data_IF_270767012839
#
_entry.id   IF_270767012839
#
_cell.length_a   1.000
_cell.length_b   1.000
_cell.length_c   1.000
_cell.angle_alpha   90.00
_cell.angle_beta   90.00
_cell.angle_gamma   90.00
#
_symmetry.space_group_name_H-M   'P 1'
#
loop_
_entity.id
_entity.type
_entity.pdbx_description
1 polymer ?
#
# COMPACT_ATOMS: atom_id res chain seq x y z
N UNK A 1 25.00 2.89 -3.08
CA UNK A 1 25.33 4.72 -4.03
C UNK A 1 25.74 5.13 -2.76
N UNK A 2 24.53 5.59 -2.01
CA UNK A 2 24.67 6.77 -1.36
C UNK A 2 25.67 6.78 -0.16
N UNK A 3 26.29 5.57 0.64
CA UNK A 3 27.35 4.82 1.32
C UNK A 3 28.65 5.53 0.87
N UNK A 4 28.78 4.74 -0.53
CA UNK A 4 29.86 5.44 -1.32
C UNK A 4 29.98 6.79 -1.69
N UNK A 5 28.74 7.57 -1.36
CA UNK A 5 29.16 8.72 -1.68
C UNK A 5 29.03 9.66 -0.38
N UNK A 6 29.25 9.05 0.75
CA UNK A 6 29.20 9.43 2.03
C UNK A 6 27.71 10.10 2.31
N UNK A 7 26.68 9.87 1.89
CA UNK A 7 25.31 10.45 1.51
C UNK A 7 24.83 9.80 2.91
N UNK A 8 24.30 10.66 3.69
CA UNK A 8 22.89 10.25 4.64
C UNK A 8 21.67 10.05 4.54
N UNK A 9 21.45 8.56 4.29
CA UNK A 9 19.67 7.57 3.71
C UNK A 9 18.94 7.44 4.67
N UNK A 10 17.64 8.24 4.46
CA UNK A 10 16.81 7.85 5.52
C UNK A 10 15.67 7.28 4.21
N UNK A 11 15.33 6.00 5.25
CA UNK A 11 14.48 5.12 4.57
C UNK A 11 13.11 5.03 5.15
N UNK A 12 11.96 5.13 4.73
CA UNK A 12 10.76 4.91 5.79
C UNK A 12 9.58 3.66 4.81
N UNK A 13 9.87 2.97 6.03
CA UNK A 13 8.79 1.86 5.16
C UNK A 13 7.47 1.62 6.16
N UNK A 14 6.48 0.68 5.61
CA UNK A 14 5.65 0.01 6.15
C UNK A 14 5.92 -1.27 7.48
N UNK A 15 5.29 -1.18 7.86
CA UNK A 15 5.35 -2.25 8.70
C UNK A 15 5.18 -3.84 7.97
N UNK A 16 4.56 -3.69 7.74
CA UNK A 16 4.39 -4.95 6.38
C UNK A 16 5.22 -5.28 5.52
N UNK A 17 6.28 -4.80 5.32
CA UNK A 17 7.90 -4.56 4.20
C UNK A 17 8.46 -5.88 5.84
N UNK A 18 8.87 -6.83 5.08
CA UNK A 18 9.47 -8.16 5.75
C UNK A 18 10.91 -7.37 6.84
N UNK A 19 10.88 -8.06 7.53
CA UNK A 19 12.35 -7.90 8.05
C UNK A 19 13.21 -8.25 7.56
N UNK A 20 13.47 -9.36 7.04
CA UNK A 20 14.84 -9.50 6.34
C UNK A 20 15.35 -8.32 4.63
N UNK A 21 14.30 -7.62 4.09
CA UNK A 21 14.16 -6.88 3.45
C UNK A 21 14.94 -5.27 3.82
N UNK A 22 13.95 -5.04 5.39
CA UNK A 22 14.94 -4.16 6.41
C UNK A 22 16.31 -4.03 6.70
N UNK A 23 16.17 -5.76 7.14
CA UNK A 23 17.75 -5.91 7.73
C UNK A 23 18.94 -5.02 6.02
N UNK A 24 18.13 -5.50 5.04
CA UNK A 24 19.23 -5.59 3.98
C UNK A 24 19.46 -4.03 3.49
N UNK A 25 18.25 -3.43 3.81
CA UNK A 25 18.27 -1.84 3.74
C UNK A 25 19.78 -0.99 4.62
N UNK A 26 19.25 -1.79 5.93
CA UNK A 26 20.11 -1.46 7.44
C UNK A 26 21.36 -1.35 7.21
N UNK A 27 21.73 -2.51 6.38
CA UNK A 27 23.43 -3.25 6.60
C UNK A 27 24.32 -1.88 6.17
N UNK A 28 23.56 -0.78 5.12
CA UNK A 28 24.71 0.03 4.44
C UNK A 28 24.65 1.11 5.35
N UNK A 29 23.71 0.89 6.49
CA UNK A 29 24.13 2.46 7.58
C UNK A 29 22.82 3.61 7.21
N UNK A 30 21.85 3.07 6.54
CA UNK A 30 21.00 3.67 6.05
C UNK A 30 19.85 3.97 7.23
N UNK A 31 19.44 5.06 8.37
CA UNK A 31 18.27 5.50 8.94
C UNK A 31 16.83 4.48 8.36
N UNK A 32 16.69 3.58 9.22
CA UNK A 32 15.25 2.72 9.29
C UNK A 32 14.35 3.16 10.00
N UNK A 33 13.01 3.71 8.89
CA UNK A 33 12.40 4.49 10.07
C UNK A 33 10.93 3.34 9.70
N UNK A 34 10.25 2.48 10.19
CA UNK A 34 9.59 1.41 10.63
C UNK A 34 7.99 2.07 10.81
N UNK A 35 7.13 2.57 9.57
CA UNK A 35 5.64 3.30 10.12
C UNK A 35 4.82 2.10 10.33
N UNK A 36 4.00 2.31 10.92
CA UNK A 36 2.77 1.71 11.44
C UNK A 36 1.27 2.25 10.42
N UNK A 37 1.62 1.62 9.31
CA UNK A 37 0.14 2.09 8.54
C UNK A 37 0.11 2.05 7.07
N UNK A 38 -0.29 2.75 5.91
CA UNK A 38 -0.79 1.97 5.05
C UNK A 38 0.66 3.01 4.09
N UNK A 39 0.94 2.76 2.89
CA UNK A 39 1.89 3.10 2.26
C UNK A 39 1.96 4.37 1.82
N UNK A 40 0.76 5.19 1.84
CA UNK A 40 0.24 6.22 1.50
C UNK A 40 0.78 7.28 2.79
N UNK A 41 0.50 6.99 4.01
CA UNK A 41 0.37 7.30 5.38
C UNK A 41 2.33 7.46 5.70
N UNK A 42 2.83 6.47 4.88
CA UNK A 42 4.81 6.64 5.10
C UNK A 42 5.01 7.16 4.06
N UNK A 43 4.45 7.52 2.89
CA UNK A 43 4.90 8.91 2.34
C UNK A 43 4.55 9.68 2.78
N UNK A 44 3.37 10.01 3.24
CA UNK A 44 3.27 11.99 4.06
C UNK A 44 3.97 11.84 5.53
N UNK A 45 4.13 10.63 6.15
CA UNK A 45 5.23 10.64 7.05
C UNK A 45 6.42 11.28 6.46
N UNK A 46 7.89 11.02 5.28
CA UNK A 46 8.40 10.77 5.17
C UNK A 46 8.63 11.96 4.22
N UNK A 47 7.60 12.41 3.77
CA UNK A 47 7.21 13.80 3.75
C UNK A 47 7.57 15.09 4.39
N UNK A 48 6.32 15.03 5.26
CA UNK A 48 6.46 16.21 6.60
C UNK A 48 8.16 15.73 6.91
N UNK A 49 8.95 14.64 7.33
CA UNK A 49 10.20 14.88 7.91
C UNK A 49 10.97 15.44 7.23
N UNK A 50 11.45 15.10 5.88
CA UNK A 50 12.35 15.54 5.05
C UNK A 50 11.85 17.45 4.68
N UNK A 51 10.82 17.83 4.60
CA UNK A 51 10.22 18.94 4.80
C UNK A 51 10.75 19.98 5.84
N UNK A 52 10.37 19.37 7.53
CA UNK A 52 11.09 19.69 8.46
C UNK A 52 12.72 19.93 8.44
N UNK A 53 13.14 19.63 7.69
CA UNK A 53 14.91 19.23 8.01
C UNK A 53 15.51 20.11 6.65
N UNK A 54 14.52 20.01 5.36
CA UNK A 54 15.10 21.00 4.75
C UNK A 54 15.86 19.52 3.49
N UNK A 55 15.42 18.41 3.69
CA UNK A 55 16.14 17.24 3.27
C UNK A 55 15.18 16.97 2.00
N UNK A 56 15.95 16.60 0.76
CA UNK A 56 15.76 15.97 -0.08
C UNK A 56 14.83 14.85 -0.52
N UNK A 57 13.59 14.92 -1.18
CA UNK A 57 12.82 13.11 -1.08
C UNK A 57 12.89 12.83 -2.45
N UNK A 58 13.02 11.64 -2.62
CA UNK A 58 12.96 11.03 -3.63
C UNK A 58 11.41 10.35 -3.95
N UNK A 59 10.92 11.27 -4.96
CA UNK A 59 9.28 10.36 -4.95
C UNK A 59 9.01 9.53 -6.32
N UNK A 60 10.04 9.00 -6.75
CA UNK A 60 9.80 7.79 -7.52
C UNK A 60 9.58 8.52 -8.81
N UNK A 61 8.62 8.49 -9.76
CA UNK A 61 8.01 9.01 -10.96
C UNK A 61 8.65 10.41 -11.09
N UNK A 62 8.26 11.25 -10.34
CA UNK A 62 8.58 13.06 -10.18
C UNK A 62 9.72 13.09 -9.53
N UNK A 63 11.00 11.75 -9.71
CA UNK A 63 12.26 12.39 -9.55
C UNK A 63 13.09 11.77 -10.76
N UNK A 64 13.74 13.09 -11.20
CA UNK A 64 14.67 13.20 -12.21
C UNK A 64 15.45 12.35 -12.06
N UNK A 65 16.39 11.82 -10.73
CA UNK A 65 17.29 11.32 -10.88
C UNK A 65 16.90 9.76 -11.07
N UNK A 66 15.76 9.34 -10.17
CA UNK A 66 15.32 7.58 -9.95
C UNK A 66 15.15 7.18 -11.86
N UNK A 67 14.13 8.28 -12.71
CA UNK A 67 13.93 7.98 -14.23
C UNK A 67 15.57 7.94 -14.74
N UNK A 68 16.73 8.75 -14.21
CA UNK A 68 17.93 8.83 -15.08
C UNK A 68 18.31 7.52 -14.73
N UNK A 69 18.54 7.06 -13.03
CA UNK A 69 19.07 5.84 -12.59
C UNK A 69 18.92 4.55 -13.43
N UNK A 70 17.36 4.23 -13.71
CA UNK A 70 16.66 3.30 -14.37
C UNK A 70 16.70 3.14 -15.82
N UNK A 71 17.54 3.90 -16.14
CA UNK A 71 17.88 4.03 -17.60
C UNK A 71 18.99 3.38 -17.66
N UNK A 72 19.75 2.70 -17.14
CA UNK A 72 21.19 1.97 -16.73
C UNK A 72 20.69 0.71 -17.32
N UNK A 73 19.49 -0.16 -16.87
CA UNK A 73 18.80 -1.27 -17.44
C UNK A 73 18.63 -1.57 -19.08
N UNK A 74 17.68 -0.47 -19.61
CA UNK A 74 18.28 -0.24 -21.45
C UNK A 74 19.71 -0.44 -21.89
N UNK A 75 20.36 0.28 -21.30
CA UNK A 75 21.77 -0.01 -21.98
C UNK A 75 22.49 -1.34 -21.68
N UNK A 76 21.90 -2.20 -20.46
CA UNK A 76 22.88 -3.32 -19.95
C UNK A 76 22.43 -4.04 -21.13
N UNK A 77 20.57 -4.33 -20.77
CA UNK A 77 19.97 -5.30 -21.59
C UNK A 77 20.55 -5.46 -23.52
N UNK A 78 20.33 -4.04 -23.93
CA UNK A 78 20.52 -3.76 -25.63
C UNK A 78 22.18 -4.55 -25.93
N UNK A 79 23.16 -3.83 -24.65
CA UNK A 79 24.59 -4.19 -24.63
C UNK A 79 24.59 -6.33 -24.91
N UNK A 80 24.16 -6.36 -23.42
CA UNK A 80 23.99 -8.03 -23.45
C UNK A 80 23.81 -8.71 -23.90
N UNK A 81 22.21 -8.20 -24.48
CA UNK A 81 21.66 -9.04 -26.03
C UNK A 81 22.69 -9.43 -27.39
N UNK A 82 23.23 -8.09 -27.34
CA UNK A 82 24.05 -8.03 -28.54
C UNK A 82 25.31 -8.50 -28.47
N UNK A 83 26.02 -9.03 -27.43
CA UNK A 83 26.94 -10.05 -26.83
C UNK A 83 26.43 -11.45 -27.43
N UNK A 84 25.11 -11.53 -26.77
CA UNK A 84 24.79 -12.66 -26.79
C UNK A 84 24.22 -13.61 -28.08
N UNK A 85 23.12 -12.53 -28.65
CA UNK A 85 22.89 -12.81 -29.64
C UNK A 85 23.01 -12.62 -31.59
N UNK A 86 24.48 -11.65 -30.83
CA UNK A 86 25.16 -11.20 -32.11
C UNK A 86 24.48 -9.38 -32.40
N UNK A 87 25.14 -8.37 -33.02
CA UNK A 87 24.12 -7.66 -33.50
C UNK A 87 23.32 -7.29 -34.37
N UNK A 88 22.48 -6.52 -34.06
CA UNK A 88 21.19 -6.73 -35.57
C UNK A 88 21.75 -6.17 -36.81
N UNK A 89 20.72 -7.79 -37.27
CA UNK A 89 21.43 -8.22 -38.69
C UNK A 89 20.93 -6.82 -39.64
N UNK A 90 21.76 -6.62 -40.88
CA UNK A 90 21.57 -5.40 -41.85
C UNK A 90 21.29 -4.06 -41.20
N UNK A 91 21.46 -3.56 -39.12
CA UNK A 91 21.32 -2.70 -38.85
C UNK A 91 23.41 -2.03 -38.40
N UNK A 92 23.06 -0.97 -39.08
CA UNK A 92 24.69 -0.24 -38.51
C UNK A 92 24.43 0.44 -36.81
N UNK A 93 24.02 -0.70 -36.11
CA UNK A 93 23.83 -0.34 -34.66
C UNK A 93 24.93 -1.57 -33.80
N UNK A 94 25.19 -0.86 -33.28
CA UNK A 94 26.35 -1.69 -32.38
C UNK A 94 25.33 -3.02 -31.20
N UNK A 95 24.23 -2.55 -30.90
CA UNK A 95 23.40 -3.32 -29.44
C UNK A 95 21.66 -3.35 -30.33
N UNK A 96 21.67 -4.58 -29.71
CA UNK A 96 20.26 -5.10 -29.66
C UNK A 96 18.75 -4.73 -28.68
N UNK A 97 17.82 -4.10 -29.09
CA UNK A 97 17.14 -4.13 -28.77
C UNK A 97 16.13 -5.54 -28.53
N UNK A 98 15.73 -5.70 -27.65
CA UNK A 98 14.43 -7.31 -27.13
C UNK A 98 13.20 -6.79 -27.72
N UNK A 99 12.43 -7.43 -28.65
CA UNK A 99 11.25 -7.54 -28.89
C UNK A 99 10.00 -7.19 -27.58
N UNK A 100 10.32 -7.94 -26.63
CA UNK A 100 9.53 -7.82 -25.42
C UNK A 100 10.66 -7.43 -24.36
N UNK A 101 9.88 -5.73 -23.36
CA UNK A 101 10.49 -6.02 -21.93
C UNK A 101 9.71 -6.26 -21.27
N UNK A 102 9.68 -7.07 -20.18
CA UNK A 102 8.41 -7.70 -19.27
C UNK A 102 9.13 -7.17 -17.94
N UNK A 103 7.60 -6.33 -17.51
CA UNK A 103 8.20 -6.22 -15.89
C UNK A 103 6.78 -6.24 -14.69
N UNK A 104 6.94 -6.66 -14.05
CA UNK A 104 5.93 -6.70 -12.77
C UNK A 104 6.16 -5.17 -11.98
N UNK A 105 4.79 -4.54 -12.25
CA UNK A 105 4.57 -2.98 -12.08
C UNK A 105 3.49 -2.57 -10.95
N UNK A 106 4.74 -1.68 -9.82
CA UNK A 106 3.71 -1.33 -8.70
C UNK A 106 3.32 0.45 -9.34
N UNK A 107 4.57 1.50 -9.29
CA UNK A 107 4.47 3.11 -9.21
C UNK A 107 4.65 3.33 -10.71
N UNK A 108 5.30 2.09 -11.51
CA UNK A 108 5.06 2.22 -13.26
C UNK A 108 6.89 2.51 -13.23
N UNK A 109 7.56 3.22 -12.45
CA UNK A 109 9.03 4.26 -12.88
C UNK A 109 10.13 3.02 -13.27
N UNK A 110 10.27 1.92 -12.91
CA UNK A 110 11.32 0.98 -14.02
C UNK A 110 11.08 1.09 -15.37
N UNK A 111 9.94 0.48 -15.91
CA UNK A 111 9.75 0.52 -17.33
C UNK A 111 9.85 1.89 -17.82
N UNK A 112 8.87 3.43 -17.34
CA UNK A 112 9.10 4.52 -17.36
C UNK A 112 10.69 4.92 -18.19
N UNK A 113 11.73 4.51 -17.03
CA UNK A 113 13.04 4.63 -17.16
C UNK A 113 13.52 3.53 -18.13
N UNK A 114 13.51 2.47 -18.24
CA UNK A 114 13.97 2.01 -19.22
C UNK A 114 13.37 1.78 -21.04
N UNK A 115 12.26 2.49 -21.49
CA UNK A 115 11.45 2.99 -22.65
C UNK A 115 12.92 4.28 -22.73
N UNK A 116 12.60 5.09 -21.87
CA UNK A 116 13.79 6.42 -21.83
C UNK A 116 15.36 6.25 -22.21
N UNK A 117 15.71 5.17 -21.81
CA UNK A 117 17.16 4.72 -22.13
C UNK A 117 17.02 4.18 -23.57
N UNK A 118 16.33 3.36 -23.87
CA UNK A 118 15.79 2.78 -25.70
C UNK A 118 15.69 4.23 -26.10
N UNK A 119 14.98 5.10 -25.99
CA UNK A 119 14.57 6.12 -27.04
C UNK A 119 15.94 7.03 -27.18
N UNK A 120 16.80 6.86 -25.98
CA UNK A 120 18.57 7.68 -26.25
C UNK A 120 18.86 7.13 -26.91
N UNK A 121 18.96 5.51 -26.94
CA UNK A 121 20.20 4.87 -27.37
C UNK A 121 19.80 4.92 -29.31
N UNK A 122 18.52 4.85 -29.82
CA UNK A 122 18.07 5.71 -30.75
C UNK A 122 18.80 6.69 -30.99
N UNK A 123 18.29 7.53 -30.35
CA UNK A 123 18.90 9.33 -30.59
C UNK A 123 20.34 9.01 -31.25
N UNK A 124 20.98 8.87 -30.32
CA UNK A 124 22.18 8.38 -30.36
C UNK A 124 23.47 7.21 -31.64
N UNK A 125 22.22 6.57 -32.25
CA UNK A 125 22.55 5.62 -32.82
C UNK A 125 23.22 4.29 -32.46
N UNK A 126 22.57 4.23 -31.15
CA UNK A 126 23.67 2.70 -30.43
C UNK A 126 22.71 1.50 -30.28
N UNK A 127 21.09 1.71 -30.67
CA UNK A 127 20.19 0.57 -30.95
C UNK A 127 19.60 1.63 -32.08
N UNK A 128 18.57 0.50 -32.59
CA UNK A 128 17.41 0.59 -33.53
C UNK A 128 16.40 -0.34 -33.24
N UNK A 129 15.10 0.41 -32.98
CA UNK A 129 13.84 0.01 -32.30
C UNK A 129 13.20 0.36 -30.69
N UNK A 130 12.40 -0.26 -30.49
CA UNK A 130 11.66 0.24 -29.46
C UNK A 130 10.88 -1.23 -29.13
N UNK A 131 11.13 -1.65 -27.79
CA UNK A 131 10.72 -3.02 -27.12
C UNK A 131 9.06 -2.85 -27.10
N UNK A 132 7.97 -3.65 -27.71
CA UNK A 132 7.10 -4.00 -26.22
C UNK A 132 7.27 -3.97 -25.11
N UNK A 133 5.83 -3.40 -24.52
CA UNK A 133 5.69 -3.77 -23.27
C UNK A 133 4.98 -4.73 -22.26
N UNK A 134 5.05 -5.79 -21.67
CA UNK A 134 4.46 -6.11 -20.66
C UNK A 134 4.61 -6.05 -19.64
N UNK A 135 3.36 -5.13 -18.89
CA UNK A 135 3.27 -4.93 -17.82
C UNK A 135 2.52 -5.53 -16.53
N UNK A 136 3.02 -6.26 -15.76
CA UNK A 136 2.39 -7.08 -15.17
C UNK A 136 1.87 -6.58 -14.03
N UNK A 137 0.66 -6.88 -13.20
CA UNK A 137 0.14 -6.31 -11.92
C UNK A 137 -0.31 -7.46 -11.11
N UNK A 138 -0.60 -7.17 -9.68
CA UNK A 138 -1.14 -8.40 -9.02
C UNK A 138 -2.91 -7.73 -9.50
N UNK A 139 -3.72 -9.28 -9.67
CA UNK A 139 -5.17 -8.77 -9.55
C UNK A 139 -5.71 -8.35 -8.69
N UNK A 140 -5.50 -8.46 -7.64
CA UNK A 140 -6.11 -7.95 -6.63
C UNK A 140 -5.58 -6.18 -6.17
N UNK A 141 -4.77 -5.61 -7.00
CA UNK A 141 -4.35 -4.31 -7.17
C UNK A 141 -3.99 -4.05 -8.44
N UNK A 142 -4.75 -3.91 -9.27
CA UNK A 142 -4.54 -3.27 -11.03
C UNK A 142 -5.09 -2.03 -11.41
N UNK A 143 -4.95 -1.34 -10.84
CA UNK A 143 -5.30 0.10 -11.78
C UNK A 143 -4.90 0.30 -12.93
N UNK A 144 -3.86 -0.17 -13.32
CA UNK A 144 -3.10 0.13 -14.72
C UNK A 144 -4.21 -0.75 -15.84
N UNK A 145 -4.14 -1.58 -15.30
CA UNK A 145 -4.92 -2.97 -16.43
C UNK A 145 -6.45 -2.22 -16.62
N UNK A 146 -7.35 -2.00 -15.38
CA UNK A 146 -8.31 -1.25 -15.41
C UNK A 146 -8.42 -0.23 -16.15
N UNK A 147 -7.47 0.67 -16.37
CA UNK A 147 -7.58 1.67 -16.91
C UNK A 147 -7.18 1.72 -18.37
N UNK A 148 -6.33 0.84 -19.20
CA UNK A 148 -6.05 0.02 -20.20
C UNK A 148 -7.46 0.12 -21.11
N UNK A 149 -7.61 -1.06 -20.14
CA UNK A 149 -9.07 -1.92 -20.83
C UNK A 149 -10.40 -0.83 -21.15
N UNK A 150 -10.54 -0.33 -20.23
CA UNK A 150 -11.34 0.89 -20.23
C UNK A 150 -11.06 2.10 -21.40
N UNK A 151 -9.70 1.71 -21.97
CA UNK A 151 -9.52 3.77 -22.58
C UNK A 151 -8.80 4.53 -21.86
N UNK A 152 -9.20 4.37 -20.50
CA UNK A 152 -9.15 5.63 -19.77
C UNK A 152 -7.47 6.27 -19.75
N UNK A 153 -7.47 7.38 -19.95
CA UNK A 153 -6.64 8.35 -19.79
C UNK A 153 -5.22 8.62 -18.67
N UNK A 154 -6.42 7.60 -16.93
CA UNK A 154 -5.76 8.04 -16.05
C UNK A 154 -6.38 7.08 -15.68
N UNK A 155 -5.79 6.09 -14.45
CA UNK A 155 -5.67 4.85 -13.88
C UNK A 155 -7.05 5.04 -13.08
N UNK A 156 -8.26 4.31 -12.22
CA UNK A 156 -8.71 4.45 -11.59
C UNK A 156 -8.31 4.00 -10.24
N UNK A 157 -8.29 4.63 -9.05
CA UNK A 157 -7.70 4.27 -7.66
C UNK A 157 -8.03 2.96 -7.31
N UNK A 158 -7.35 2.03 -6.04
CA UNK A 158 -7.80 0.78 -5.88
C UNK A 158 -6.95 1.81 -4.42
N UNK A 159 -8.08 1.54 -3.57
CA UNK A 159 -8.24 2.33 -2.33
C UNK A 159 -7.94 1.39 -1.26
N UNK A 160 -8.45 -0.21 -1.65
CA UNK A 160 -8.21 -1.63 -0.64
C UNK A 160 -7.83 -2.69 -2.11
N UNK A 161 -6.35 -2.46 -1.43
CA UNK A 161 -5.38 -3.81 -2.20
C UNK A 161 -5.68 -5.23 -1.97
N UNK A 162 -5.85 -6.14 -2.75
CA UNK A 162 -6.76 -7.85 -2.09
C UNK A 162 -5.72 -8.17 -2.91
N UNK A 163 -4.13 -7.78 -2.21
CA UNK A 163 -2.77 -9.07 -2.67
C UNK A 163 -1.95 -8.95 -1.46
N UNK A 164 -1.14 -10.76 -1.11
CA UNK A 164 -0.50 -10.63 -0.35
C UNK A 164 1.27 -9.97 -0.84
N UNK A 165 0.70 -9.84 -2.02
CA UNK A 165 2.11 -9.47 -2.68
C UNK A 165 1.98 -7.80 -2.59
N UNK A 166 2.49 -7.76 -1.30
CA UNK A 166 1.99 -5.90 -1.07
C UNK A 166 2.87 -5.28 -1.58
N UNK A 167 4.18 -5.26 -2.05
CA UNK A 167 5.63 -4.89 -2.45
C UNK A 167 4.91 -4.05 -4.28
N UNK A 168 4.62 -4.99 -4.67
CA UNK A 168 3.81 -4.00 -5.95
C UNK A 168 2.28 -3.80 -6.09
N UNK A 169 1.65 -3.52 -4.45
CA UNK A 169 0.24 -2.99 -4.62
C UNK A 169 0.42 -1.45 -4.28
N UNK A 170 0.21 -0.32 -5.20
CA UNK A 170 0.30 0.85 -5.87
C UNK A 170 -0.88 0.82 -6.28
N UNK A 171 -1.87 1.29 -5.39
CA UNK A 171 -3.24 1.60 -5.64
C UNK A 171 -3.77 2.63 -6.27
N UNK A 172 -2.64 3.85 -6.56
CA UNK A 172 -2.64 5.14 -6.96
C UNK A 172 -1.78 5.24 -8.26
N UNK A 173 -1.28 4.84 -9.15
CA UNK A 173 0.03 4.99 -9.96
C UNK A 173 0.12 6.41 -10.42
N UNK A 174 -0.56 7.13 -10.47
CA UNK A 174 -0.65 8.74 -10.93
C UNK A 174 -0.11 8.76 -13.04
N UNK A 175 1.09 9.66 -12.41
CA UNK A 175 1.09 10.02 -13.70
C UNK A 175 2.59 8.90 -14.25
N UNK A 176 2.73 7.73 -14.16
CA UNK A 176 3.25 6.89 -14.90
C UNK A 176 2.14 6.06 -15.42
N UNK A 177 1.15 5.86 -15.49
CA UNK A 177 0.40 5.05 -16.33
C UNK A 177 0.32 6.45 -17.46
N UNK A 178 -0.02 7.61 -17.26
CA UNK A 178 -0.10 8.00 -18.86
C UNK A 178 1.36 7.67 -19.98
N UNK A 179 2.61 7.75 -18.69
CA UNK A 179 3.40 7.71 -19.67
C UNK A 179 3.48 6.22 -20.36
N UNK A 180 3.07 5.35 -19.57
CA UNK A 180 3.59 4.29 -20.16
C UNK A 180 2.46 3.53 -21.18
N UNK A 181 1.27 4.15 -20.76
CA UNK A 181 0.31 3.75 -22.06
C UNK A 181 0.47 4.49 -22.91
N UNK A 182 1.06 5.93 -23.29
CA UNK A 182 1.40 6.14 -24.86
C UNK A 182 2.36 5.11 -25.46
N UNK A 183 3.42 4.93 -24.11
CA UNK A 183 4.52 3.81 -24.92
C UNK A 183 4.06 2.75 -25.45
N UNK A 184 2.84 1.82 -24.75
CA UNK A 184 2.09 0.56 -24.98
C UNK A 184 1.68 0.69 -26.32
N UNK A 185 0.69 1.78 -26.47
CA UNK A 185 0.36 2.87 -27.81
C UNK A 185 0.71 2.71 -28.76
N UNK A 186 2.34 3.42 -29.19
CA UNK A 186 2.87 3.77 -30.00
C UNK A 186 3.80 2.66 -30.45
N UNK A 187 4.57 1.68 -29.20
CA UNK A 187 5.36 0.94 -29.56
C UNK A 187 4.44 -0.49 -29.21
N UNK A 188 3.86 -1.18 -29.24
CA UNK A 188 3.39 -2.37 -29.00
C UNK A 188 3.09 -2.58 -27.53
N UNK A 189 2.76 -4.05 -26.86
CA UNK A 189 2.29 -4.20 -25.63
C UNK A 189 1.09 -4.26 -25.40
N UNK A 190 1.17 -4.51 -23.61
CA UNK A 190 -0.34 -4.92 -23.17
C UNK A 190 0.29 -4.73 -21.47
N UNK A 191 -1.06 -4.49 -20.90
CA UNK A 191 -1.08 -4.13 -19.13
C UNK A 191 -1.51 -5.73 -19.30
N UNK A 192 -1.42 -6.25 -18.27
CA UNK A 192 -2.12 -7.30 -17.69
C UNK A 192 -2.17 -7.90 -16.68
N UNK A 193 -3.09 -8.27 -16.10
CA UNK A 193 -3.16 -8.76 -14.54
C UNK A 193 -2.98 -10.21 -14.58
N UNK A 194 -2.48 -11.14 -13.06
CA UNK A 194 -2.29 -12.42 -12.73
C UNK A 194 -2.16 -12.09 -11.78
N UNK A 195 -2.85 -13.29 -10.78
CA UNK A 195 -3.18 -13.72 -9.81
C UNK A 195 -1.92 -14.14 -8.43
N UNK A 196 -1.74 -14.01 -7.13
CA UNK A 196 -1.18 -14.04 -6.60
C UNK A 196 -0.75 -15.72 -6.34
N UNK A 197 -1.85 -16.69 -6.87
CA UNK A 197 -1.42 -18.51 -7.37
C UNK A 197 -0.48 -18.20 -8.54
N UNK A 198 -0.91 -17.41 -9.82
CA UNK A 198 -0.18 -17.37 -10.86
C UNK A 198 1.33 -17.24 -10.14
N UNK A 199 1.63 -15.79 -9.68
CA UNK A 199 2.92 -15.81 -9.21
C UNK A 199 3.64 -16.89 -8.34
N UNK A 200 2.99 -17.25 -7.48
CA UNK A 200 3.85 -18.23 -6.81
C UNK A 200 4.06 -20.14 -7.86
N UNK A 201 2.88 -20.03 -8.60
CA UNK A 201 3.45 -20.92 -9.66
C UNK A 201 4.33 -20.92 -10.48
N UNK A 202 4.42 -19.69 -11.13
CA UNK A 202 5.83 -18.93 -11.52
C UNK A 202 7.09 -19.58 -10.69
N UNK A 203 6.92 -18.50 -9.74
CA UNK A 203 8.05 -18.65 -8.81
C UNK A 203 8.93 -20.32 -8.62
N UNK A 204 8.13 -21.06 -8.40
CA UNK A 204 8.32 -22.64 -8.48
C UNK A 204 8.33 -23.39 -9.03
N UNK A 205 8.39 -22.88 -10.63
CA UNK A 205 8.36 -23.56 -11.82
C UNK A 205 9.99 -23.08 -12.35
N UNK A 206 10.12 -21.73 -12.28
CA UNK A 206 11.15 -20.91 -12.55
C UNK A 206 12.67 -21.67 -11.54
N UNK A 207 12.30 -21.71 -10.16
CA UNK A 207 13.21 -22.55 -9.19
C UNK A 207 13.59 -23.44 -9.45
N UNK A 208 12.71 -24.54 -9.58
CA UNK A 208 13.08 -25.98 -10.21
C UNK A 208 13.42 -25.88 -11.29
N UNK A 209 13.50 -25.74 -12.35
CA UNK A 209 14.32 -25.60 -13.92
C UNK A 209 15.05 -25.11 -14.40
N UNK A 210 15.09 -23.65 -13.86
CA UNK A 210 15.96 -22.59 -14.28
C UNK A 210 17.22 -22.13 -12.95
N UNK A 211 17.03 -23.15 -11.46
CA UNK A 211 17.43 -22.52 -10.32
C UNK A 211 17.85 -21.30 -10.04
N UNK A 212 16.60 -20.36 -10.42
CA UNK A 212 16.29 -19.25 -10.35
C UNK A 212 15.44 -18.79 -9.09
N UNK A 213 15.86 -18.49 -7.76
CA UNK A 213 15.52 -17.90 -6.94
C UNK A 213 14.76 -16.34 -6.48
N UNK A 214 13.83 -16.25 -6.82
CA UNK A 214 13.29 -14.80 -6.79
C UNK A 214 12.03 -14.39 -5.47
N UNK A 215 11.48 -13.25 -5.33
CA UNK A 215 10.50 -12.93 -4.86
C UNK A 215 9.24 -13.21 -5.59
N UNK A 216 7.90 -12.96 -4.33
CA UNK A 216 6.57 -12.96 -5.46
C UNK A 216 6.34 -12.23 -6.53
N UNK A 217 6.92 -10.67 -6.08
CA UNK A 217 7.12 -10.11 -6.87
C UNK A 217 7.57 -9.56 -8.11
N UNK A 218 8.84 -10.74 -8.27
CA UNK A 218 9.56 -10.80 -9.25
C UNK A 218 8.67 -11.41 -9.97
N UNK A 219 8.47 -12.53 -9.40
CA UNK A 219 7.78 -14.09 -10.13
C UNK A 219 6.46 -13.47 -10.64
N UNK A 220 5.53 -12.33 -10.51
CA UNK A 220 4.13 -11.21 -11.57
C UNK A 220 4.83 -11.63 -12.88
N UNK A 221 5.99 -10.79 -12.86
CA UNK A 221 6.13 -10.79 -14.44
C UNK A 221 6.65 -11.92 -15.53
N UNK A 222 6.99 -13.16 -14.60
CA UNK A 222 6.71 -14.16 -15.49
C UNK A 222 5.58 -15.19 -15.43
N UNK A 223 4.83 -14.92 -14.19
CA UNK A 223 3.05 -15.75 -14.73
C UNK A 223 2.47 -14.78 -15.64
N UNK A 224 3.14 -13.30 -15.83
CA UNK A 224 2.63 -12.27 -17.15
C UNK A 224 2.85 -13.02 -18.64
N UNK A 225 4.14 -13.38 -18.76
CA UNK A 225 5.16 -13.55 -19.52
C UNK A 225 4.39 -15.25 -20.04
N UNK A 226 4.10 -15.99 -19.30
CA UNK A 226 3.17 -17.35 -19.31
C UNK A 226 2.05 -17.14 -19.57
N UNK A 227 1.12 -15.82 -19.06
CA UNK A 227 -0.36 -15.47 -19.77
C UNK A 227 -0.02 -15.01 -21.03
N UNK A 228 1.01 -14.49 -21.32
CA UNK A 228 1.05 -13.55 -23.04
C UNK A 228 1.68 -15.09 -23.85
N UNK A 229 1.95 -15.24 -23.61
CA UNK A 229 2.51 -16.86 -24.40
C UNK A 229 0.88 -17.57 -24.44
N UNK A 230 0.49 -17.91 -23.87
CA UNK A 230 -0.74 -18.89 -23.65
C UNK A 230 -1.27 -17.93 -24.56
N UNK A 231 -1.97 -16.70 -24.59
CA UNK A 231 -3.08 -16.09 -25.30
C UNK A 231 -2.72 -15.70 -26.54
N UNK A 232 -1.37 -15.74 -27.29
CA UNK A 232 -0.95 -15.70 -28.42
C UNK A 232 -0.46 -14.51 -28.80
N UNK A 233 -0.27 -13.70 -27.77
CA UNK A 233 0.19 -12.23 -27.77
C UNK A 233 1.90 -12.14 -28.06
N UNK A 234 2.60 -13.21 -27.54
CA UNK A 234 3.90 -13.42 -28.32
C UNK A 234 4.54 -14.59 -28.42
N UNK A 235 4.87 -14.66 -29.53
CA UNK A 235 5.76 -15.34 -30.78
C UNK A 235 6.55 -16.05 -30.02
N UNK A 236 6.58 -17.29 -30.40
CA UNK A 236 7.72 -18.05 -30.04
C UNK A 236 9.17 -17.45 -30.72
N UNK A 237 9.40 -17.00 -31.75
CA UNK A 237 10.77 -16.47 -32.51
C UNK A 237 11.05 -14.84 -31.91
N UNK A 238 10.02 -14.57 -31.02
CA UNK A 238 10.67 -13.27 -30.11
C UNK A 238 11.66 -13.58 -29.20
N UNK A 239 12.53 -12.54 -29.09
CA UNK A 239 12.84 -12.15 -27.89
C UNK A 239 13.03 -11.10 -26.98
N UNK A 240 12.42 -12.27 -26.07
CA UNK A 240 11.71 -11.49 -24.65
C UNK A 240 13.27 -11.31 -23.76
N UNK A 241 12.72 -10.43 -22.50
CA UNK A 241 13.63 -9.80 -21.66
C UNK A 241 12.61 -9.49 -20.48
N UNK A 242 12.79 -10.44 -19.23
CA UNK A 242 11.65 -10.20 -18.14
C UNK A 242 12.64 -10.16 -17.18
N UNK A 243 12.31 -8.86 -15.98
CA UNK A 243 12.72 -7.91 -15.37
C UNK A 243 12.65 -8.85 -13.91
N UNK A 244 14.08 -9.39 -13.54
CA UNK A 244 13.64 -10.32 -12.41
C UNK A 244 14.21 -9.24 -11.21
N UNK A 245 13.20 -8.40 -10.38
CA UNK A 245 13.37 -7.15 -9.84
C UNK A 245 13.87 -7.71 -8.53
N UNK A 246 13.67 -8.63 -8.12
CA UNK A 246 14.29 -8.98 -6.95
C UNK A 246 14.19 -10.58 -6.16
N UNK A 247 15.35 -10.98 -5.32
CA UNK A 247 15.54 -12.15 -4.82
C UNK A 247 15.19 -12.75 -3.56
N UNK A 248 15.14 -13.83 -3.29
CA UNK A 248 14.98 -14.40 -1.89
C UNK A 248 16.27 -14.40 -0.97
N UNK A 249 17.08 -14.09 -1.16
CA UNK A 249 18.40 -14.16 -0.20
C UNK A 249 18.24 -13.65 0.95
N UNK A 250 18.18 -14.38 2.41
CA UNK A 250 17.93 -13.35 3.43
C UNK A 250 19.09 -12.81 3.85
N UNK A 251 19.48 -11.41 4.58
CA UNK A 251 20.85 -11.22 5.09
C UNK A 251 20.21 -11.60 6.86
N UNK A 252 21.62 -12.23 7.08
CA UNK A 252 21.98 -12.93 8.44
C UNK A 252 21.24 -12.14 9.41
N UNK A 253 19.85 -12.85 10.44
CA UNK A 253 19.74 -12.02 11.69
C UNK A 253 21.01 -11.68 12.67
N UNK A 254 21.58 -12.39 12.57
CA UNK A 254 22.60 -12.44 13.80
C UNK A 254 23.82 -10.67 13.62
N UNK A 255 23.83 -10.39 12.32
CA UNK A 255 24.79 -9.61 11.55
C UNK A 255 24.01 -7.86 12.32
N UNK A 256 22.76 -7.98 12.02
CA UNK A 256 21.76 -6.67 12.33
C UNK A 256 21.05 -6.93 13.95
N UNK A 257 20.96 -7.82 14.42
CA UNK A 257 19.99 -8.37 15.24
C UNK A 257 18.50 -7.83 15.06
N UNK A 258 17.47 -8.10 15.88
CA UNK A 258 15.81 -7.77 16.04
C UNK A 258 16.14 -6.11 15.48
N UNK A 259 17.13 -4.96 16.13
CA UNK A 259 16.88 -4.02 16.33
C UNK A 259 17.22 -2.99 14.44
N UNK A 260 16.67 -3.28 13.56
CA UNK A 260 16.90 -2.66 12.64
C UNK A 260 16.48 -1.33 12.24
N UNK A 261 16.04 -0.60 12.86
CA UNK A 261 15.41 0.27 12.71
C UNK A 261 14.41 0.78 13.93
N UNK A 262 14.19 2.28 13.84
CA UNK A 262 12.90 2.61 14.63
C UNK A 262 11.78 2.30 14.22
N UNK A 263 10.71 2.83 14.86
CA UNK A 263 9.58 2.07 14.75
C UNK A 263 8.66 3.82 14.92
N UNK A 264 7.80 4.14 14.01
CA UNK A 264 6.90 4.95 14.09
C UNK A 264 5.37 4.35 13.93
N UNK A 265 4.77 4.23 14.82
CA UNK A 265 3.32 3.88 14.92
C UNK A 265 2.24 4.73 14.46
N UNK A 266 1.89 4.79 13.25
CA UNK A 266 1.10 6.24 12.81
C UNK A 266 -0.39 5.67 13.29
N UNK A 267 -0.29 4.33 13.17
CA UNK A 267 -2.05 3.62 13.61
C UNK A 267 -2.18 3.86 15.24
N UNK A 268 -0.86 4.26 16.19
CA UNK A 268 -1.03 5.11 17.49
C UNK A 268 -1.87 6.76 16.79
N UNK A 269 -1.83 6.72 16.28
CA UNK A 269 -2.26 8.02 15.92
C UNK A 269 -4.01 7.95 15.41
N UNK A 270 -3.87 7.20 14.52
CA UNK A 270 -5.80 6.96 14.46
C UNK A 270 -6.03 6.04 15.61
N UNK A 271 -5.46 5.77 16.21
CA UNK A 271 -5.84 5.40 17.71
C UNK A 271 -5.76 6.74 18.84
N UNK A 272 -5.03 7.99 18.78
CA UNK A 272 -5.08 8.58 19.36
C UNK A 272 -6.44 9.76 18.65
N UNK A 273 -6.94 9.64 17.39
CA UNK A 273 -7.89 10.18 16.74
C UNK A 273 -9.42 9.75 17.09
N UNK A 274 -9.87 8.30 18.22
CA UNK A 274 -10.63 8.48 18.96
C UNK A 274 -10.02 9.79 19.95
N UNK A 275 -10.86 11.29 19.97
CA UNK A 275 -10.23 12.08 20.82
C UNK A 275 -10.66 11.60 21.81
N UNK A 276 -9.16 11.10 22.76
CA UNK A 276 -9.30 10.73 24.06
C UNK A 276 -10.35 11.52 25.05
N UNK A 277 -10.11 13.04 24.81
CA UNK A 277 -11.04 14.16 25.62
C UNK A 277 -12.65 13.67 24.89
N UNK A 278 -13.00 13.44 23.71
CA UNK A 278 -13.98 13.42 23.11
C UNK A 278 -14.90 12.03 24.26
N UNK A 279 -14.05 10.96 23.95
CA UNK A 279 -14.76 9.74 24.68
C UNK A 279 -14.83 10.21 26.14
N UNK A 280 -13.54 10.74 27.23
CA UNK A 280 -13.83 10.64 28.79
C UNK A 280 -14.81 12.60 28.29
N UNK A 281 -14.81 13.57 27.51
CA UNK A 281 -16.07 14.12 27.78
C UNK A 281 -17.54 13.59 27.81
N UNK A 282 -17.71 12.58 26.55
CA UNK A 282 -18.71 12.03 26.18
C UNK A 282 -19.05 11.45 28.17
N UNK A 283 -18.45 10.84 28.46
CA UNK A 283 -18.27 9.94 29.71
C UNK A 283 -18.67 10.89 30.67
N UNK A 284 -18.56 12.02 30.84
CA UNK A 284 -18.07 13.41 32.07
C UNK A 284 -19.53 13.95 32.05
N UNK A 285 -19.93 14.05 30.72
CA UNK A 285 -21.61 14.11 30.15
C UNK A 285 -22.51 13.38 30.69
N UNK A 286 -22.23 12.20 31.23
CA UNK A 286 -23.36 11.24 31.41
C UNK A 286 -23.45 11.31 32.96
N UNK A 287 -24.65 12.00 33.46
CA UNK A 287 -24.90 12.29 34.96
C UNK A 287 -24.76 11.09 35.80
N UNK A 288 -24.50 9.83 35.05
CA UNK A 288 -24.80 8.48 36.38
C UNK A 288 -23.10 7.49 36.24
N UNK A 289 -22.56 7.25 37.01
CA UNK A 289 -21.39 6.63 37.30
C UNK A 289 -21.27 5.13 36.18
N UNK A 290 -20.91 5.28 34.78
CA UNK A 290 -20.55 4.44 33.97
C UNK A 290 -19.87 3.32 34.50
N UNK A 291 -20.71 2.03 34.53
CA UNK A 291 -19.52 0.74 35.08
C UNK A 291 -19.87 -0.14 34.22
N UNK A 292 -20.73 -0.19 33.06
CA UNK A 292 -20.64 -1.01 31.85
C UNK A 292 -20.51 -0.71 30.95
N UNK A 293 -19.72 -0.89 29.99
CA UNK A 293 -19.85 -0.51 28.94
C UNK A 293 -19.80 -1.52 27.26
N UNK A 294 -21.07 -1.26 26.33
CA UNK A 294 -21.17 -2.22 25.80
C UNK A 294 -20.46 -1.76 24.23
N UNK A 295 -18.94 -2.55 24.10
CA UNK A 295 -18.08 -1.69 22.70
C UNK A 295 -18.75 -2.62 21.17
N UNK A 296 -19.12 -2.22 20.50
CA UNK A 296 -19.68 -2.74 19.15
C UNK A 296 -18.75 -2.32 18.09
N UNK A 297 -18.08 -3.45 18.10
CA UNK A 297 -16.89 -2.66 16.87
C UNK A 297 -16.47 -3.98 15.97
N UNK A 298 -16.48 -4.12 14.47
CA UNK A 298 -15.51 -5.22 13.68
C UNK A 298 -14.50 -5.04 13.87
N UNK A 299 -13.83 -4.13 13.84
CA UNK A 299 -12.13 -4.66 14.58
C UNK A 299 -11.37 -4.26 15.79
N UNK A 300 -10.75 -5.81 15.84
CA UNK A 300 -10.03 -6.04 17.25
C UNK A 300 -8.93 -5.15 17.72
N UNK A 301 -8.74 -4.70 16.93
CA UNK A 301 -7.17 -3.54 17.78
C UNK A 301 -8.49 -2.41 17.72
N UNK A 302 -9.39 -1.91 17.43
CA UNK A 302 -10.07 -0.51 17.87
C UNK A 302 -11.12 -1.29 18.77
N UNK A 303 -11.80 -1.97 19.06
CA UNK A 303 -12.00 -2.38 20.06
C UNK A 303 -11.43 -2.85 21.53
N UNK A 304 -10.35 -3.10 21.21
CA UNK A 304 -9.49 -3.35 22.42
C UNK A 304 -8.56 -1.63 23.13
N UNK A 305 -8.67 -0.96 21.72
CA UNK A 305 -8.10 0.40 22.15
C UNK A 305 -9.37 1.14 22.77
N UNK A 306 -10.53 0.99 22.71
CA UNK A 306 -11.66 1.57 23.64
C UNK A 306 -11.33 1.26 24.66
N UNK A 307 -11.53 -0.35 24.54
CA UNK A 307 -11.61 -1.01 25.78
C UNK A 307 -10.42 -0.34 27.05
N UNK A 308 -9.14 -0.55 26.58
CA UNK A 308 -8.05 0.41 27.19
C UNK A 308 -8.28 1.70 27.68
N UNK A 309 -9.35 2.51 27.00
CA UNK A 309 -9.63 3.89 27.35
C UNK A 309 -10.52 4.14 28.61
N UNK A 310 -11.85 3.17 28.41
CA UNK A 310 -12.80 3.08 29.16
C UNK A 310 -11.99 2.79 30.37
N UNK A 311 -11.34 1.27 30.43
CA UNK A 311 -11.00 0.32 31.91
C UNK A 311 -9.64 1.71 32.75
N UNK A 312 -8.89 2.41 31.33
CA UNK A 312 -8.11 3.46 32.32
C UNK A 312 -9.50 4.57 33.18
N UNK A 313 -9.99 4.89 32.99
CA UNK A 313 -10.87 5.79 33.76
C UNK A 313 -12.05 5.16 34.43
N UNK A 314 -12.21 3.68 34.67
CA UNK A 314 -13.03 3.71 35.85
C UNK A 314 -13.74 2.53 35.55
N UNK A 315 -14.15 2.45 34.68
CA UNK A 315 -15.03 0.98 33.97
C UNK A 315 -14.80 -0.05 34.04
N UNK A 316 -15.48 -0.63 34.73
CA UNK A 316 -16.05 -1.81 35.61
C UNK A 316 -15.71 -3.04 34.43
N UNK A 317 -16.38 -2.97 33.74
CA UNK A 317 -17.09 -3.93 32.84
C UNK A 317 -16.54 -3.69 30.99
N UNK A 318 -16.51 -4.19 30.35
CA UNK A 318 -16.11 -3.68 28.80
C UNK A 318 -16.78 -4.74 28.13
N UNK A 319 -18.11 -4.81 27.52
CA UNK A 319 -18.49 -5.81 26.93
C UNK A 319 -18.04 -5.87 25.33
N UNK A 320 -17.93 -6.70 24.55
CA UNK A 320 -17.78 -6.48 23.22
C UNK A 320 -18.38 -7.27 21.91
N UNK A 321 -18.71 -6.34 20.88
CA UNK A 321 -19.43 -7.05 20.12
C UNK A 321 -18.87 -7.19 18.26
N UNK A 322 -18.69 -7.69 17.46
CA UNK A 322 -18.02 -7.64 16.39
C UNK A 322 -18.75 -7.42 15.18
N UNK A 323 -20.10 -7.12 15.51
CA UNK A 323 -21.50 -6.76 14.61
C UNK A 323 -22.12 -6.27 15.37
N UNK A 324 -23.06 -5.58 14.66
CA UNK A 324 -24.76 -5.26 14.95
C UNK A 324 -25.28 -6.02 15.66
N UNK A 325 -25.61 -7.02 15.11
CA UNK A 325 -26.57 -8.41 15.59
C UNK A 325 -26.34 -8.49 17.08
N UNK A 326 -25.30 -9.04 16.56
CA UNK A 326 -24.49 -9.42 18.03
C UNK A 326 -24.49 -8.29 19.44
N UNK A 327 -24.52 -7.12 18.60
CA UNK A 327 -24.48 -6.25 19.45
C UNK A 327 -25.78 -5.68 20.31
N UNK A 328 -26.53 -5.98 19.43
CA UNK A 328 -28.28 -5.70 19.67
C UNK A 328 -28.38 -6.82 20.90
N UNK A 329 -28.28 -7.81 20.80
CA UNK A 329 -28.06 -9.07 21.14
C UNK A 329 -27.71 -9.06 22.68
N UNK A 330 -26.31 -8.55 22.90
CA UNK A 330 -25.61 -8.10 24.10
C UNK A 330 -26.23 -6.81 24.84
N UNK A 331 -26.54 -6.54 23.95
CA UNK A 331 -27.15 -4.92 24.87
C UNK A 331 -28.51 -5.58 25.44
N UNK A 332 -29.36 -6.37 24.92
CA UNK A 332 -30.91 -7.20 25.84
C UNK A 332 -30.53 -7.85 26.88
N UNK A 333 -29.19 -8.60 26.75
CA UNK A 333 -29.20 -9.71 28.01
C UNK A 333 -28.17 -8.71 29.17
N UNK A 334 -27.19 -8.07 28.27
CA UNK A 334 -26.29 -7.22 29.34
C UNK A 334 -26.87 -5.98 30.27
N UNK A 335 -27.36 -4.94 29.74
CA UNK A 335 -28.00 -3.72 30.11
C UNK A 335 -26.93 -3.18 30.46
N UNK A 336 -25.76 -2.52 29.39
CA UNK A 336 -25.03 -1.92 30.08
C UNK A 336 -25.32 -0.51 29.75
N UNK A 337 -24.81 0.34 30.89
CA UNK A 337 -25.04 1.60 30.63
C UNK A 337 -24.46 2.98 29.76
N UNK A 338 -23.64 2.01 28.96
CA UNK A 338 -23.50 3.17 27.42
C UNK A 338 -23.32 1.98 26.63
N UNK A 339 -23.38 2.39 25.08
CA UNK A 339 -23.31 1.78 24.11
C UNK A 339 -21.90 2.44 23.35
N UNK A 340 -20.71 2.02 23.09
CA UNK A 340 -19.71 2.41 21.92
C UNK A 340 -20.32 2.11 20.96
N UNK A 341 -20.64 2.63 19.77
CA UNK A 341 -20.76 1.93 18.64
C UNK A 341 -20.10 2.76 17.30
N UNK A 342 -19.23 1.67 16.70
CA UNK A 342 -18.95 2.27 14.55
C UNK A 342 -20.36 2.23 14.04
N UNK A 343 -20.23 2.60 13.31
CA UNK A 343 -21.11 2.60 11.79
C UNK A 343 -21.14 1.77 10.67
N UNK A 344 -19.66 1.59 10.59
CA UNK A 344 -19.02 0.77 9.64
C UNK A 344 -18.79 -1.01 9.94
N UNK A 345 -20.17 -1.24 10.16
CA UNK A 345 -19.93 -2.79 10.61
C UNK A 345 -20.02 -3.86 9.64
N UNK A 346 -19.73 -5.12 9.30
CA UNK A 346 -21.22 -6.16 8.25
C UNK A 346 -22.15 -6.59 8.69
N UNK A 347 -22.81 -7.23 8.08
CA UNK A 347 -24.20 -7.79 8.17
C UNK A 347 -25.28 -6.58 8.48
N UNK A 348 -25.86 -6.01 10.21
CA UNK A 348 -26.30 -4.75 10.82
C UNK A 348 -25.14 -3.79 10.74
N UNK A 349 -25.19 -2.83 10.10
CA UNK A 349 -24.42 -1.56 10.36
C UNK A 349 -25.35 -1.09 11.42
N UNK A 350 -24.04 0.05 12.47
CA UNK A 350 -24.38 0.52 13.18
C UNK A 350 -25.99 1.96 13.20
N UNK A 351 -25.99 2.22 11.98
CA UNK A 351 -27.55 3.11 11.87
C UNK A 351 -28.32 1.84 12.15
N UNK A 352 -28.52 0.97 11.87
CA UNK A 352 -29.61 0.16 11.94
C UNK A 352 -29.78 -0.51 13.72
N UNK A 353 -28.65 -0.35 13.95
CA UNK A 353 -28.21 -0.55 15.74
C UNK A 353 -29.04 0.73 16.18
N UNK A 354 -28.71 1.69 16.14
CA UNK A 354 -29.40 2.77 16.48
C UNK A 354 -30.81 3.26 16.14
N UNK A 355 -31.36 2.62 15.15
CA UNK A 355 -32.92 2.63 14.46
C UNK A 355 -33.25 1.71 15.98
N UNK A 356 -32.77 0.20 15.91
CA UNK A 356 -33.56 -0.61 16.45
C UNK A 356 -33.51 -0.38 18.11
N UNK A 357 -32.31 0.53 18.73
CA UNK A 357 -32.24 0.53 19.98
C UNK A 357 -33.20 1.75 20.11
N UNK A 358 -33.82 3.15 19.35
CA UNK A 358 -34.75 4.03 19.30
C UNK A 358 -36.26 3.30 19.34
N UNK A 359 -36.04 2.44 18.96
CA UNK A 359 -37.64 1.95 18.34
C UNK A 359 -37.92 1.32 19.81
N UNK A 360 -36.94 0.79 20.11
CA UNK A 360 -37.42 -0.05 21.83
C UNK A 360 -37.23 0.62 23.37
N UNK A 361 -38.65 0.56 23.53
CA UNK A 361 -39.07 1.89 24.98
C UNK A 361 -38.41 1.68 25.87
N UNK A 362 -37.36 0.55 26.49
CA UNK A 362 -36.72 0.27 27.34
C UNK A 362 -35.26 0.38 27.16
N UNK A 363 -34.72 0.92 25.70
CA UNK A 363 -33.44 0.64 25.52
C UNK A 363 -33.37 2.04 24.56
N UNK A 364 -34.67 3.02 24.22
CA UNK A 364 -34.47 4.42 23.71
C UNK A 364 -33.39 5.60 24.15
N UNK A 365 -33.28 5.52 25.44
CA UNK A 365 -33.06 6.42 26.70
C UNK A 365 -31.35 5.86 27.01
N UNK A 366 -31.14 4.68 26.12
CA UNK A 366 -29.55 4.11 26.08
C UNK A 366 -28.69 4.96 25.90
N UNK A 367 -27.62 5.64 26.16
CA UNK A 367 -26.83 6.53 26.11
C UNK A 367 -26.06 5.81 24.97
N UNK A 368 -25.66 6.63 23.83
CA UNK A 368 -24.80 6.35 22.68
C UNK A 368 -23.77 6.98 21.88
N UNK A 369 -22.48 6.65 21.97
CA UNK A 369 -21.35 7.30 21.73
C UNK A 369 -21.00 6.45 20.35
N UNK A 370 -21.12 7.46 19.15
CA UNK A 370 -20.75 6.96 17.95
C UNK A 370 -19.19 7.18 17.75
N UNK A 371 -18.61 5.85 17.61
CA UNK A 371 -16.71 6.34 16.96
C UNK A 371 -16.91 5.88 15.71
N UNK A 372 -16.64 6.47 14.34
CA UNK A 372 -16.69 5.79 12.85
C UNK A 372 -15.92 6.67 12.07
N UNK A 373 -15.12 5.55 11.15
CA UNK A 373 -14.26 6.00 10.09
C UNK A 373 -14.99 6.59 8.71
N UNK A 374 -15.89 6.32 9.41
CA UNK A 374 -16.81 7.08 7.68
C UNK A 374 -17.18 8.95 7.55
N UNK A 375 -16.66 9.22 6.61
CA UNK A 375 -17.52 10.42 6.11
C UNK A 375 -18.84 10.11 5.88
N UNK A 376 -19.13 11.53 7.00
CA UNK A 376 -20.72 11.34 7.07
C UNK A 376 -21.33 12.04 5.82
N UNK A 377 -21.81 12.06 5.46
CA UNK A 377 -23.00 13.03 4.66
C UNK A 377 -23.67 14.11 5.17
N UNK A 378 -24.26 15.08 5.11
CA UNK A 378 -24.95 16.21 5.79
C UNK A 378 -26.28 15.59 6.24
N UNK A 379 -26.81 14.73 5.48
CA UNK A 379 -28.07 13.82 5.96
C UNK A 379 -27.91 12.79 6.85
N UNK A 380 -26.90 12.33 6.84
CA UNK A 380 -26.61 11.33 8.04
C UNK A 380 -26.11 11.89 9.41
N UNK A 381 -25.65 12.80 9.09
CA UNK A 381 -25.36 13.91 10.39
C UNK A 381 -26.27 14.24 11.28
N UNK A 382 -27.58 15.13 10.26
CA UNK A 382 -28.97 15.70 10.63
C UNK A 382 -29.79 14.08 11.46
N UNK A 383 -29.31 12.91 10.65
CA UNK A 383 -30.22 11.66 11.15
C UNK A 383 -29.39 11.26 12.72
N UNK A 384 -28.23 11.56 12.63
CA UNK A 384 -27.88 11.63 14.75
C UNK A 384 -27.79 12.41 15.11
N UNK A 385 -28.12 13.67 15.07
CA UNK A 385 -28.15 14.26 15.32
C UNK A 385 -29.51 14.45 16.85
N UNK A 386 -29.04 14.61 17.56
CA UNK A 386 -30.31 14.47 18.67
C UNK A 386 -30.91 12.51 19.37
N UNK A 387 -29.91 11.93 18.68
CA UNK A 387 -30.24 10.23 18.81
C UNK A 387 -28.83 9.60 19.30
N UNK A 388 -27.60 10.48 19.37
CA UNK A 388 -26.38 10.39 19.87
C UNK A 388 -26.11 11.26 20.64
N UNK A 389 -25.23 10.76 22.02
CA UNK A 389 -24.97 11.53 22.84
C UNK A 389 -23.54 12.16 22.51
N UNK A 390 -22.33 11.46 21.66
CA UNK A 390 -21.44 12.34 20.87
C UNK A 390 -21.09 11.44 19.71
N UNK A 391 -20.81 12.16 18.74
CA UNK A 391 -20.31 11.37 17.72
C UNK A 391 -18.90 12.00 17.29
N UNK A 392 -18.07 10.80 17.08
CA UNK A 392 -16.70 10.97 17.38
C UNK A 392 -16.15 10.13 15.95
N UNK A 393 -15.44 10.99 14.72
CA UNK A 393 -14.80 10.29 13.78
C UNK A 393 -13.42 9.91 13.78
N UNK A 394 -13.07 8.32 13.97
CA UNK A 394 -11.96 7.59 13.62
C UNK A 394 -11.27 8.88 12.44
N UNK A 395 -10.22 9.44 13.06
CA UNK A 395 -9.63 10.15 12.05
C UNK A 395 -9.36 9.94 10.47
N UNK A 396 -9.80 10.51 9.67
CA UNK A 396 -9.09 10.24 8.62
C UNK A 396 -7.68 10.88 7.87
N UNK A 397 -7.37 11.45 8.56
CA UNK A 397 -5.74 12.57 8.36
C UNK A 397 -5.08 12.51 9.80
N UNK A 398 -3.53 12.35 9.44
CA UNK A 398 -2.85 12.78 9.90
C UNK A 398 -2.48 14.06 10.28
N UNK A 399 -2.79 14.59 11.20
CA UNK A 399 -2.86 16.09 11.10
C UNK A 399 -1.67 16.68 11.78
N UNK A 400 -1.46 17.62 10.69
CA UNK A 400 0.15 18.45 10.65
C UNK A 400 1.09 18.61 12.02
N UNK A 401 -0.25 19.12 13.38
CA UNK A 401 0.70 19.15 14.57
C UNK A 401 1.18 17.48 14.97
N UNK A 402 0.28 16.60 14.81
CA UNK A 402 0.72 15.14 15.32
C UNK A 402 1.83 14.50 14.25
N UNK A 403 2.11 15.24 12.80
CA UNK A 403 3.24 14.83 11.61
C UNK A 403 4.53 15.10 12.63
N UNK A 404 4.43 16.49 13.04
CA UNK A 404 5.47 17.35 13.77
C UNK A 404 6.06 16.54 14.94
N UNK A 405 5.25 16.37 15.44
CA UNK A 405 5.38 15.52 17.10
C UNK A 405 5.97 14.02 16.79
N UNK A 406 5.71 13.48 15.80
CA UNK A 406 6.33 12.03 15.53
C UNK A 406 7.83 12.50 14.45
N UNK A 407 7.96 13.68 14.05
CA UNK A 407 8.82 13.86 13.34
C UNK A 407 10.14 14.32 14.21
N UNK A 408 10.01 15.00 15.68
CA UNK A 408 10.34 15.51 16.65
C UNK A 408 10.83 14.16 17.28
N UNK A 409 9.88 13.24 17.49
CA UNK A 409 10.70 11.65 18.26
C UNK A 409 11.78 11.13 17.47
N UNK A 410 12.01 11.37 16.20
CA UNK A 410 13.05 10.84 15.59
C UNK A 410 14.41 11.16 15.74
N UNK A 411 14.70 12.64 16.52
CA UNK A 411 16.32 12.87 16.50
C UNK A 411 17.12 11.87 17.28
#
# INVERSE_FOLDING_TARGET
YAVRAGIRLWAFVTSSVPSDKMREISIYGTELVKVTGTYEQTKQVAGSFAKSRGLFVDRGIRSLAAKESMKTLAFEIAEQLAEALGPPRGAHVPWRVPDWYIQSVSGGLGPTGVMKGFREMNNYHLAKGMPKLGLIQAAGCAPMVKGFEQGLEEAPSVLNPQTVITTVATGVPGPAYQMLRKDVLEHGGTFEAVTDEESFRALKLLARLDGLSMEPAAALAFAGLFKLVRTGKVNPDEVIVVNCSGHTFPVEKFILGDEIGRTVDVTAAARQDIPQEGLLSALESIDRRVSRVAVIEDSPDAARLIERILTAHGVKEVLHAADGAAGLELIREQWPDLVVLDLMMPNVDGFAVLDELKADENLRDLPVVVVTAKDLTPKERERLAGQVQTLLQKGSLIDEDFLQELVEGLD
#
